data_IF_406263176796
#
_entry.id   IF_406263176796
#
_cell.length_a   1.000
_cell.length_b   1.000
_cell.length_c   1.000
_cell.angle_alpha   90.00
_cell.angle_beta   90.00
_cell.angle_gamma   90.00
#
_symmetry.space_group_name_H-M   'P 1'
#
loop_
_entity.id
_entity.type
_entity.pdbx_description
1 polymer ?
#
# COMPACT_ATOMS: atom_id res chain seq x y z
N UNK A 1 23.22 -6.57 10.60
CA UNK A 1 22.37 -6.78 9.60
C UNK A 1 20.93 -7.34 9.97
N UNK A 2 20.24 -6.54 9.80
CA UNK A 2 18.44 -7.37 10.24
C UNK A 2 18.40 -7.89 9.15
N UNK A 3 17.36 -9.00 10.02
CA UNK A 3 17.12 -10.69 9.81
C UNK A 3 15.55 -10.21 8.85
N UNK A 4 15.29 -11.28 7.90
CA UNK A 4 13.89 -10.85 6.93
C UNK A 4 12.46 -10.73 8.13
N UNK A 5 12.37 -11.27 9.69
CA UNK A 5 11.80 -10.62 10.09
C UNK A 5 11.44 -9.63 10.50
N UNK A 6 12.62 -8.80 11.34
CA UNK A 6 12.57 -7.65 11.16
C UNK A 6 12.37 -6.50 10.22
N UNK A 7 12.88 -7.19 8.68
CA UNK A 7 12.55 -6.28 7.93
C UNK A 7 10.98 -6.30 7.85
N UNK A 8 10.45 -7.41 7.62
CA UNK A 8 8.85 -7.44 7.63
C UNK A 8 8.17 -6.41 8.05
N UNK A 9 8.44 -6.89 9.83
CA UNK A 9 7.62 -5.97 10.73
C UNK A 9 8.06 -4.77 10.08
N UNK A 10 9.36 -4.04 10.33
CA UNK A 10 9.20 -2.93 9.64
C UNK A 10 8.31 -2.06 8.56
N UNK A 11 8.16 -2.73 7.46
CA UNK A 11 7.91 -2.66 6.52
C UNK A 11 6.31 -2.56 6.69
N UNK A 12 5.68 -3.52 7.55
CA UNK A 12 4.77 -3.23 7.64
C UNK A 12 4.16 -2.42 8.58
N UNK A 13 4.97 -2.04 9.52
CA UNK A 13 4.44 -0.60 9.95
C UNK A 13 4.54 1.00 9.77
N UNK A 14 5.62 0.59 8.62
CA UNK A 14 5.69 1.59 7.80
C UNK A 14 4.74 2.04 6.70
N UNK A 15 4.16 1.05 6.00
CA UNK A 15 3.48 0.41 4.93
C UNK A 15 2.05 1.46 5.74
N UNK A 16 1.72 0.99 7.52
CA UNK A 16 0.84 1.04 7.48
C UNK A 16 0.28 2.73 8.30
N UNK A 17 1.66 3.45 9.06
CA UNK A 17 2.00 4.88 8.85
C UNK A 17 2.05 5.40 7.73
N UNK A 18 2.07 5.25 6.83
CA UNK A 18 2.04 5.76 5.62
C UNK A 18 0.37 5.69 5.12
N UNK A 19 -0.44 4.66 5.32
CA UNK A 19 -1.60 4.30 4.73
C UNK A 19 -2.52 5.37 5.85
N UNK A 20 -2.39 6.18 7.12
CA UNK A 20 -2.87 6.91 7.95
C UNK A 20 -3.02 7.98 7.51
N UNK A 21 -1.34 8.32 6.54
CA UNK A 21 -0.82 9.57 6.96
C UNK A 21 -1.42 10.22 5.45
N UNK A 22 -1.68 9.42 4.45
CA UNK A 22 -1.82 9.82 3.31
C UNK A 22 -3.61 10.11 2.88
N UNK A 23 -4.15 11.31 2.42
CA UNK A 23 -5.45 11.92 2.28
C UNK A 23 -5.37 12.32 0.30
N UNK A 24 -6.55 12.47 -0.26
CA UNK A 24 -6.76 12.66 -1.43
C UNK A 24 -6.34 13.91 -1.84
N UNK A 25 -6.09 15.26 -1.05
CA UNK A 25 -5.71 16.40 -0.78
C UNK A 25 -4.33 16.43 -1.32
N UNK A 26 -3.50 15.40 -0.33
CA UNK A 26 -2.01 15.22 -0.65
C UNK A 26 -1.80 14.64 -2.12
N UNK A 27 -2.61 13.42 -2.51
CA UNK A 27 -2.26 12.98 -3.84
C UNK A 27 -2.44 13.87 -4.74
N UNK A 28 -3.45 15.05 -4.85
CA UNK A 28 -3.96 15.82 -5.84
C UNK A 28 -2.62 16.98 -5.58
N UNK A 29 -2.34 17.46 -4.85
CA UNK A 29 -1.65 19.00 -4.48
C UNK A 29 -0.65 19.06 -3.94
N UNK A 30 -0.13 17.88 -3.33
CA UNK A 30 0.69 18.04 -2.11
C UNK A 30 2.07 17.60 -3.20
N UNK A 31 3.15 18.93 -3.29
CA UNK A 31 4.33 18.97 -4.24
C UNK A 31 5.44 18.39 -3.28
N UNK A 32 5.65 16.60 -3.56
CA UNK A 32 6.80 15.52 -2.98
C UNK A 32 5.85 14.14 -2.03
N UNK A 33 4.54 14.39 -2.42
CA UNK A 33 4.02 13.10 -2.21
C UNK A 33 4.32 12.00 -3.28
N UNK A 34 4.74 11.84 -4.02
CA UNK A 34 5.68 11.09 -4.67
C UNK A 34 6.38 9.93 -4.13
N UNK A 35 7.48 11.14 -3.06
CA UNK A 35 8.44 10.06 -2.74
C UNK A 35 7.44 9.02 -1.40
N UNK A 36 6.84 9.81 -0.38
CA UNK A 36 6.35 8.60 0.29
C UNK A 36 5.65 7.44 0.18
N UNK A 37 4.39 7.63 -1.14
CA UNK A 37 3.68 6.77 -1.94
C UNK A 37 4.63 5.98 -2.66
N UNK A 38 5.92 6.20 -3.40
CA UNK A 38 6.76 5.33 -3.88
C UNK A 38 7.33 4.30 -3.01
N UNK A 39 7.58 4.51 -1.63
CA UNK A 39 8.20 3.83 -0.35
C UNK A 39 6.90 2.99 0.08
N UNK A 40 5.64 3.81 0.04
CA UNK A 40 4.38 2.60 0.22
C UNK A 40 4.19 1.49 -0.36
N UNK A 41 4.70 1.58 -2.11
CA UNK A 41 4.29 0.54 -2.73
C UNK A 41 5.51 -0.33 -2.80
N UNK A 42 6.61 0.11 -2.37
CA UNK A 42 7.93 -0.84 -2.33
C UNK A 42 7.43 -1.64 -0.66
N UNK A 43 6.96 -1.07 0.16
CA UNK A 43 6.89 -2.20 0.99
C UNK A 43 5.68 -2.84 1.16
N UNK A 44 4.72 -2.74 0.14
CA UNK A 44 3.61 -3.47 -0.40
C UNK A 44 3.89 -4.74 -0.81
N UNK A 45 4.73 -4.55 -1.86
CA UNK A 45 5.64 -5.42 -2.78
C UNK A 45 6.53 -6.77 -2.02
N UNK A 46 7.40 -6.06 -0.89
CA UNK A 46 7.74 -6.97 -0.33
C UNK A 46 6.65 -7.85 0.72
N UNK A 47 6.26 -6.90 1.30
CA UNK A 47 4.72 -7.85 2.25
C UNK A 47 3.99 -9.05 1.22
N UNK A 48 3.77 -8.84 -0.03
CA UNK A 48 3.64 -9.57 -0.48
C UNK A 48 4.03 -11.12 -1.08
N UNK A 49 5.04 -10.19 -1.55
CA UNK A 49 6.34 -11.42 -1.43
C UNK A 49 6.35 -12.49 -0.73
N UNK A 50 5.98 -11.53 0.96
CA UNK A 50 6.58 -12.69 1.86
C UNK A 50 5.26 -13.32 2.81
N UNK A 51 4.16 -12.53 2.03
CA UNK A 51 2.82 -12.47 2.75
C UNK A 51 2.64 -14.10 3.53
N UNK A 52 3.14 -15.40 3.48
CA UNK A 52 3.14 -16.34 4.22
C UNK A 52 3.69 -16.23 5.08
N UNK A 53 4.58 -15.27 5.93
CA UNK A 53 5.46 -15.25 7.24
C UNK A 53 4.80 -14.33 7.96
N UNK A 54 3.34 -13.32 7.30
CA UNK A 54 2.81 -12.98 8.70
C UNK A 54 1.92 -13.45 9.73
N UNK A 55 1.82 -13.31 10.63
CA UNK A 55 0.87 -13.72 11.69
C UNK A 55 -0.24 -13.27 11.21
N UNK A 56 -1.64 -13.76 11.50
CA UNK A 56 -3.13 -13.13 11.26
C UNK A 56 -3.18 -11.89 11.87
N UNK A 57 -2.20 -11.52 13.08
CA UNK A 57 -2.48 -10.13 13.75
C UNK A 57 -1.57 -9.11 11.76
N UNK A 58 -0.54 -9.66 11.77
CA UNK A 58 0.17 -8.79 11.10
C UNK A 58 -0.63 -8.96 9.22
N UNK A 59 -1.29 -9.94 9.11
CA UNK A 59 -2.10 -9.95 8.23
C UNK A 59 -3.51 -9.12 8.52
N UNK A 60 -4.51 -9.06 9.19
CA UNK A 60 -5.36 -7.99 9.86
C UNK A 60 -4.67 -6.31 9.59
N UNK A 61 -3.58 -5.99 10.07
CA UNK A 61 -2.93 -5.02 10.26
C UNK A 61 -2.59 -4.44 8.63
N UNK A 62 -2.13 -5.57 7.43
CA UNK A 62 -1.92 -5.16 6.10
C UNK A 62 -3.57 -4.83 5.04
N UNK A 63 -4.38 -5.49 5.50
CA UNK A 63 -5.42 -5.44 5.31
C UNK A 63 -6.19 -4.21 5.81
N UNK A 64 -6.19 -3.62 6.73
CA UNK A 64 -6.76 -2.31 7.29
C UNK A 64 -5.65 -1.44 6.71
N UNK A 65 -4.63 -1.49 6.15
CA UNK A 65 -4.03 -0.21 5.34
C UNK A 65 -3.95 -0.38 4.41
N UNK A 66 -4.27 -1.28 3.59
CA UNK A 66 -4.83 -1.53 2.22
C UNK A 66 -5.98 -1.36 1.97
N UNK A 67 -6.64 -1.50 2.91
CA UNK A 67 -8.67 -0.64 3.10
C UNK A 67 -8.10 0.82 3.30
N UNK A 68 -7.57 1.72 3.93
CA UNK A 68 -7.57 3.13 3.90
C UNK A 68 -6.65 3.93 2.37
N UNK A 69 -5.88 2.48 1.80
CA UNK A 69 -5.20 3.20 0.29
C UNK A 69 -6.37 3.36 -0.18
N UNK A 70 -7.66 1.87 -0.48
CA UNK A 70 -8.33 2.09 -1.16
C UNK A 70 -9.51 2.72 -1.33
N UNK A 71 -9.57 3.06 0.01
CA UNK A 71 -10.75 4.63 -0.01
C UNK A 71 -10.02 5.62 -0.24
N UNK A 72 -8.80 5.78 -0.26
CA UNK A 72 -7.77 7.33 -1.06
C UNK A 72 -8.35 6.99 -2.01
N UNK A 73 -7.87 5.79 -3.14
CA UNK A 73 -7.86 5.84 -4.41
C UNK A 73 -9.24 6.33 -4.55
N UNK A 74 -10.66 5.66 -4.31
CA UNK A 74 -12.07 5.96 -4.66
C UNK A 74 -12.45 7.61 -4.87
N UNK A 75 -11.40 8.33 -3.72
CA UNK A 75 -11.47 9.71 -4.17
C UNK A 75 -11.37 10.70 -5.36
N UNK A 76 -9.95 9.84 -5.63
CA UNK A 76 -8.72 10.40 -6.91
C UNK A 76 -8.64 9.71 -7.83
N UNK A 77 -9.40 8.55 -7.74
CA UNK A 77 -9.57 7.74 -9.13
C UNK A 77 -9.25 8.78 -10.59
N UNK A 78 -10.96 9.02 -10.20
CA UNK A 78 -11.58 9.88 -11.64
C UNK A 78 -10.82 11.47 -11.82
N UNK A 79 -9.56 11.69 -11.17
CA UNK A 79 -9.65 13.34 -10.67
C UNK A 79 -7.83 13.58 -11.25
N UNK A 80 -7.34 14.00 -12.03
CA UNK A 80 -6.20 13.78 -12.84
C UNK A 80 -5.28 15.15 -12.67
N UNK A 81 -4.38 14.91 -11.54
CA UNK A 81 -3.28 16.06 -10.94
C UNK A 81 -2.52 16.96 -12.15
N UNK A 82 -2.76 18.11 -11.89
CA UNK A 82 -2.45 18.61 -12.87
C UNK A 82 -0.81 18.87 -13.04
N UNK A 83 -0.26 18.31 -11.58
CA UNK A 83 1.76 18.66 -11.03
C UNK A 83 2.08 16.99 -11.41
N UNK A 84 2.80 16.97 -12.33
CA UNK A 84 3.79 15.95 -12.53
C UNK A 84 4.21 15.13 -11.35
N UNK A 85 4.58 15.67 -10.29
CA UNK A 85 4.71 14.34 -9.13
C UNK A 85 3.88 13.78 -8.39
N UNK A 86 2.60 14.50 -8.22
CA UNK A 86 1.25 14.48 -8.07
C UNK A 86 0.31 13.34 -8.89
N UNK A 87 0.49 13.25 -10.07
CA UNK A 87 0.61 12.00 -11.22
C UNK A 87 1.39 10.79 -11.12
N UNK A 88 2.31 10.97 -10.66
CA UNK A 88 3.10 9.98 -9.99
C UNK A 88 2.99 9.44 -9.04
N UNK A 89 2.64 9.98 -7.79
CA UNK A 89 1.74 9.54 -6.59
C UNK A 89 0.45 8.96 -7.06
N UNK A 90 -0.33 9.23 -7.77
CA UNK A 90 -1.63 8.69 -8.43
C UNK A 90 -1.19 7.54 -8.84
N UNK A 91 -0.23 6.58 -10.02
CA UNK A 91 0.25 5.93 -10.29
C UNK A 91 0.83 4.87 -9.75
N UNK A 92 1.22 5.21 -8.43
CA UNK A 92 1.52 4.21 -7.62
C UNK A 92 0.76 3.83 -6.24
N UNK A 93 -0.01 4.84 -6.00
CA UNK A 93 -1.29 4.44 -5.06
C UNK A 93 -1.91 3.57 -6.07
N UNK A 94 -2.15 3.54 -7.27
CA UNK A 94 -3.03 2.48 -8.35
C UNK A 94 -2.27 1.12 -8.04
N UNK A 95 -0.75 0.97 -8.19
CA UNK A 95 -0.42 -0.08 -7.92
C UNK A 95 -0.63 -0.45 -6.67
N UNK A 96 -0.49 -0.19 -6.00
CA UNK A 96 -0.98 -0.43 -4.23
C UNK A 96 -2.50 -1.54 -3.99
N UNK A 97 -3.55 0.03 -4.97
CA UNK A 97 -4.29 -1.21 -4.62
C UNK A 97 -4.57 -1.91 -5.97
N UNK A 98 -3.55 -2.63 -7.36
CA UNK A 98 -3.73 -3.87 -7.99
C UNK A 98 -2.96 -5.17 -7.19
N UNK A 99 -2.22 -4.52 -6.34
CA UNK A 99 -1.74 -5.28 -5.22
C UNK A 99 -2.42 -6.12 -4.19
N UNK A 100 -3.44 -4.90 -3.78
CA UNK A 100 -4.54 -5.62 -2.47
C UNK A 100 -5.47 -6.42 -3.22
N UNK A 101 -5.76 -5.53 -4.41
CA UNK A 101 -7.35 -6.55 -5.15
C UNK A 101 -6.68 -8.21 -5.31
N UNK A 102 -5.47 -8.26 -6.19
CA UNK A 102 -5.02 -9.59 -6.47
C UNK A 102 -4.65 -10.22 -5.57
N UNK A 103 -4.21 -9.86 -3.90
CA UNK A 103 -3.88 -10.88 -2.95
C UNK A 103 -5.41 -11.14 -2.09
N UNK A 104 -6.32 -10.58 -1.95
CA UNK A 104 -7.70 -10.92 -1.79
C UNK A 104 -8.08 -11.91 -3.04
N UNK A 105 -8.36 -12.00 -4.19
CA UNK A 105 -7.88 -12.58 -5.06
C UNK A 105 -8.02 -14.51 -5.07
N UNK A 106 -6.52 -14.30 -4.47
CA UNK A 106 -5.86 -15.89 -4.86
C UNK A 106 -5.86 -16.65 -2.87
N UNK A 107 -6.94 -16.32 -2.52
CA UNK A 107 -7.06 -17.27 -1.32
C UNK A 107 -7.71 -18.87 -2.02
N UNK A 108 -6.35 -19.96 -2.03
CA UNK A 108 -6.73 -21.43 -2.54
C UNK A 108 -7.42 -21.58 -1.89
N UNK A 109 -8.71 -22.34 -2.15
CA UNK A 109 -9.61 -22.93 -1.21
C UNK A 109 -9.64 -24.55 -0.94
N UNK A 110 -9.51 -24.61 0.16
CA UNK A 110 -8.59 -25.70 0.95
C UNK A 110 -9.26 -26.84 -0.03
N UNK A 111 -7.86 -27.52 -0.25
CA UNK A 111 -8.18 -29.28 -0.19
C UNK A 111 -8.99 -30.07 0.44
N UNK A 112 -9.62 -31.02 -0.15
CA UNK A 112 -10.44 -31.97 0.66
C UNK A 112 -10.47 -33.34 -0.46
#
# INVERSE_FOLDING_TARGET
MRNLREKLRESLRLYEVRSRRLTPERILNDWGIDYPINEAALFRERLEKYKGMLTAEELAVLEEADRRFLETWEKVKNVDPEVPYNKIAKAFLEDIIKLAKNSSSKQPVKTA
#
